data_IF_123935032516
#
_entry.id   IF_123935032516
#
_cell.length_a   1.000
_cell.length_b   1.000
_cell.length_c   1.000
_cell.angle_alpha   90.00
_cell.angle_beta   90.00
_cell.angle_gamma   90.00
#
_symmetry.space_group_name_H-M   'P 1'
#
loop_
_entity.id
_entity.type
_entity.pdbx_description
1 polymer ?
#
# COMPACT_ATOMS: atom_id res chain seq x y z
N UNK A 1 -11.50 7.15 3.38
CA UNK A 1 -11.74 8.02 4.29
C UNK A 1 -11.89 7.93 5.46
N UNK A 2 -12.39 7.05 5.75
CA UNK A 2 -12.92 6.80 7.56
C UNK A 2 -11.48 6.52 8.17
N UNK A 3 -10.45 6.21 8.02
CA UNK A 3 -8.82 6.13 8.47
C UNK A 3 -8.65 7.35 8.90
N UNK A 4 -8.88 8.41 8.64
CA UNK A 4 -7.96 9.62 8.79
C UNK A 4 -8.43 10.56 9.85
N UNK A 5 -9.43 10.45 10.68
CA UNK A 5 -10.31 11.09 11.68
C UNK A 5 -9.74 10.82 12.77
N UNK A 6 -8.63 9.39 12.87
CA UNK A 6 -8.48 8.84 14.36
C UNK A 6 -6.84 9.58 14.42
N UNK A 7 -6.25 9.34 13.50
CA UNK A 7 -4.89 10.13 13.48
C UNK A 7 -4.69 11.11 14.47
N UNK A 8 -5.40 12.56 14.26
CA UNK A 8 -5.48 14.11 14.92
C UNK A 8 -5.51 14.30 15.88
N UNK A 9 -6.95 13.71 16.87
CA UNK A 9 -6.83 13.29 18.60
C UNK A 9 -5.59 13.33 19.13
N UNK A 10 -4.01 13.01 19.05
CA UNK A 10 -3.26 12.92 20.08
C UNK A 10 -2.08 13.52 19.53
N UNK A 11 -2.28 15.06 19.15
CA UNK A 11 -1.02 15.85 19.02
C UNK A 11 -0.88 17.30 20.11
N UNK A 12 -1.73 16.89 21.44
CA UNK A 12 -1.75 17.95 22.53
C UNK A 12 -0.44 18.29 23.15
N UNK A 13 0.46 17.73 22.46
CA UNK A 13 1.89 17.31 23.26
C UNK A 13 3.13 18.22 22.50
N UNK A 14 3.25 19.48 22.11
CA UNK A 14 4.85 20.49 21.82
C UNK A 14 5.48 19.68 23.17
N UNK A 15 6.97 19.72 22.42
CA UNK A 15 8.16 19.66 23.02
C UNK A 15 8.00 20.68 24.08
N UNK A 16 7.78 20.71 25.27
CA UNK A 16 8.52 21.53 26.30
C UNK A 16 10.19 21.93 26.14
N UNK A 17 10.48 22.87 25.74
CA UNK A 17 11.55 23.70 25.66
C UNK A 17 11.38 24.38 26.97
N UNK A 18 12.34 24.69 27.69
CA UNK A 18 12.21 25.18 29.28
C UNK A 18 12.50 26.61 28.58
N UNK A 19 11.91 27.24 28.04
CA UNK A 19 11.60 28.30 27.56
C UNK A 19 10.36 29.19 28.64
N UNK A 20 10.13 29.97 29.69
CA UNK A 20 9.03 30.24 30.36
C UNK A 20 8.26 30.97 28.99
N UNK A 21 7.09 30.52 28.95
CA UNK A 21 5.97 31.09 27.70
C UNK A 21 5.76 32.48 27.87
N UNK A 22 6.29 33.39 27.16
CA UNK A 22 5.91 34.99 27.38
C UNK A 22 4.37 35.23 27.41
N UNK A 23 3.47 34.78 28.23
CA UNK A 23 2.30 35.42 28.58
C UNK A 23 1.57 36.23 27.44
N UNK A 24 1.79 36.97 26.71
CA UNK A 24 1.65 37.38 25.54
C UNK A 24 1.76 36.59 24.19
N UNK A 25 2.02 35.24 24.06
CA UNK A 25 1.43 34.66 23.23
C UNK A 25 0.46 33.47 23.25
N UNK A 26 -0.28 33.56 25.14
CA UNK A 26 -1.31 32.60 25.47
C UNK A 26 -2.52 33.13 24.65
N UNK A 27 -2.68 32.00 23.89
CA UNK A 27 -4.45 32.59 23.37
C UNK A 27 -4.29 32.75 21.76
N UNK A 28 -3.00 32.93 21.87
CA UNK A 28 -2.78 33.49 19.67
C UNK A 28 -3.44 32.25 18.82
N UNK A 29 -4.52 32.94 18.04
CA UNK A 29 -4.23 31.55 16.88
C UNK A 29 -3.20 31.63 15.67
N UNK A 30 -2.28 30.45 15.72
CA UNK A 30 -1.46 30.01 14.79
C UNK A 30 -2.14 28.96 14.01
N UNK A 31 -1.81 29.97 12.82
CA UNK A 31 -2.29 28.94 11.62
C UNK A 31 -1.26 27.85 11.06
N UNK A 32 -1.17 27.00 11.15
CA UNK A 32 -0.18 25.87 10.77
C UNK A 32 -0.27 25.70 9.28
N UNK A 33 0.74 25.90 8.42
CA UNK A 33 1.22 26.23 7.25
C UNK A 33 0.64 24.99 6.62
N UNK A 34 0.17 24.88 4.89
CA UNK A 34 0.35 23.68 4.17
C UNK A 34 1.68 23.12 3.94
N UNK A 35 2.61 23.83 4.32
CA UNK A 35 4.01 22.93 4.14
C UNK A 35 4.18 22.13 5.56
N UNK A 36 3.50 21.93 6.66
CA UNK A 36 3.95 21.45 7.56
C UNK A 36 2.77 19.52 7.63
N UNK A 37 4.17 19.29 7.37
CA UNK A 37 3.65 17.42 6.44
C UNK A 37 2.50 16.52 7.39
N UNK A 38 1.55 16.00 7.15
CA UNK A 38 0.65 15.43 7.51
C UNK A 38 -0.33 16.45 8.53
N UNK A 39 -0.32 17.47 8.19
CA UNK A 39 -1.55 18.48 8.62
C UNK A 39 -2.42 18.49 7.63
N UNK A 40 -3.88 19.10 8.46
CA UNK A 40 -5.22 19.26 7.55
C UNK A 40 -4.79 19.66 6.37
N UNK A 41 -4.00 21.33 6.38
CA UNK A 41 -3.75 21.56 4.82
C UNK A 41 -3.23 21.27 4.02
N UNK A 42 -2.06 20.41 4.81
CA UNK A 42 -0.78 19.60 3.67
C UNK A 42 -1.69 18.48 3.16
N UNK A 43 -2.22 17.87 3.98
CA UNK A 43 -2.95 16.66 2.97
C UNK A 43 -4.23 17.43 2.17
N UNK A 44 -4.79 18.74 2.31
CA UNK A 44 -6.14 19.19 1.70
C UNK A 44 -5.41 19.78 0.17
N UNK A 45 -3.84 20.24 0.09
CA UNK A 45 -3.01 20.48 -0.90
C UNK A 45 -2.77 19.33 -1.60
N UNK A 46 -2.06 18.48 -1.08
CA UNK A 46 -1.83 16.75 -1.87
C UNK A 46 -3.48 16.65 -2.52
N UNK A 47 -4.08 16.84 -1.66
CA UNK A 47 -5.85 16.34 -2.57
C UNK A 47 -5.56 16.51 -3.62
N UNK A 48 -5.81 18.22 -3.42
CA UNK A 48 -5.49 19.35 -4.54
C UNK A 48 -5.15 18.90 -6.02
N UNK A 49 -3.50 19.11 -6.11
CA UNK A 49 -2.48 18.75 -6.67
C UNK A 49 -2.68 17.29 -7.42
N UNK A 50 -2.88 15.89 -6.70
CA UNK A 50 -3.46 14.45 -7.22
C UNK A 50 -4.42 15.01 -7.89
N UNK A 51 -5.95 15.41 -7.36
CA UNK A 51 -6.69 15.50 -8.45
C UNK A 51 -6.75 16.58 -9.66
N UNK A 52 -5.96 17.53 -9.59
CA UNK A 52 -4.65 18.46 -10.77
C UNK A 52 -4.30 17.05 -11.59
N UNK A 53 -3.33 16.75 -11.23
CA UNK A 53 -2.87 15.77 -12.48
C UNK A 53 -3.94 14.77 -13.07
N UNK A 54 -4.85 14.27 -12.11
CA UNK A 54 -5.63 13.40 -12.66
C UNK A 54 -6.91 14.07 -13.51
N UNK A 55 -6.98 15.41 -13.59
CA UNK A 55 -7.63 16.35 -14.60
C UNK A 55 -6.91 16.39 -15.73
N UNK A 56 -5.51 16.43 -15.80
CA UNK A 56 -4.47 16.55 -16.83
C UNK A 56 -4.38 15.27 -17.53
N UNK A 57 -4.61 14.28 -17.18
CA UNK A 57 -3.42 13.10 -17.20
C UNK A 57 -4.46 12.08 -17.82
N UNK A 58 -5.74 12.17 -17.05
CA UNK A 58 -6.84 11.38 -16.79
C UNK A 58 -6.72 9.97 -15.23
N UNK A 59 -7.89 9.49 -15.46
CA UNK A 59 -8.34 8.55 -14.03
C UNK A 59 -7.08 7.51 -14.36
N UNK A 60 -6.60 7.09 -12.23
CA UNK A 60 -5.55 6.14 -12.64
C UNK A 60 -5.75 4.62 -13.17
N UNK A 61 -5.29 4.32 -13.68
CA UNK A 61 -5.38 2.82 -14.19
C UNK A 61 -4.91 1.48 -13.04
N UNK A 62 -4.02 2.12 -12.95
CA UNK A 62 -3.21 0.74 -11.72
C UNK A 62 -3.08 1.55 -10.28
N UNK A 63 -3.20 0.50 -9.13
CA UNK A 63 -3.25 0.75 -7.86
C UNK A 63 -2.95 0.21 -7.40
N UNK A 64 -1.23 -0.02 -6.84
CA UNK A 64 -0.39 -0.27 -6.17
C UNK A 64 -0.35 -0.23 -4.91
N UNK A 65 -0.54 -1.46 -4.04
CA UNK A 65 0.01 -1.56 -2.68
C UNK A 65 1.80 -1.82 -2.60
N UNK A 66 2.83 -1.70 -2.23
CA UNK A 66 4.21 -2.11 -1.21
C UNK A 66 3.60 -1.92 0.24
N UNK A 67 3.51 -3.16 0.53
CA UNK A 67 3.91 -2.98 2.17
C UNK A 67 4.98 -4.13 2.58
N UNK A 68 5.59 -2.94 3.65
CA UNK A 68 6.67 -3.16 4.12
C UNK A 68 6.81 -5.03 4.84
N UNK A 69 7.62 -5.45 4.56
CA UNK A 69 7.77 -6.96 4.86
C UNK A 69 9.09 -7.27 6.31
N UNK A 70 8.74 -7.41 7.47
CA UNK A 70 9.70 -7.66 8.37
C UNK A 70 10.42 -8.99 8.26
N UNK A 71 10.43 -9.46 7.33
CA UNK A 71 11.21 -10.58 7.18
C UNK A 71 12.54 -10.18 6.14
N UNK A 72 12.19 -9.08 5.38
CA UNK A 72 13.60 -8.82 4.74
C UNK A 72 15.17 -8.72 5.43
N UNK A 73 16.08 -9.22 4.32
CA UNK A 73 17.53 -9.39 5.12
C UNK A 73 18.08 -8.10 5.79
N UNK A 74 16.94 -6.84 5.02
CA UNK A 74 17.96 -5.75 6.07
C UNK A 74 17.60 -5.44 7.27
N UNK A 75 16.33 -5.79 7.81
CA UNK A 75 15.91 -6.23 9.21
C UNK A 75 16.75 -7.49 10.06
N UNK A 76 16.83 -8.50 9.28
CA UNK A 76 17.34 -9.93 9.95
C UNK A 76 18.94 -8.94 10.45
N UNK A 77 19.24 -8.71 9.83
CA UNK A 77 20.64 -8.13 10.10
C UNK A 77 21.07 -6.65 10.85
N UNK A 78 20.31 -6.35 11.65
CA UNK A 78 20.37 -5.29 12.07
C UNK A 78 19.74 -5.18 12.93
N UNK A 79 18.65 -5.78 12.99
CA UNK A 79 18.26 -6.14 14.68
C UNK A 79 18.73 -6.85 15.71
N UNK A 80 18.93 -6.59 17.01
CA UNK A 80 19.49 -7.17 17.87
C UNK A 80 18.44 -8.60 17.82
N UNK A 81 19.38 -9.46 18.81
CA UNK A 81 19.05 -10.01 19.49
C UNK A 81 17.38 -10.21 20.36
N UNK A 82 15.85 -10.50 19.80
CA UNK A 82 14.54 -10.41 20.57
C UNK A 82 14.34 -8.96 20.09
N UNK A 83 14.90 -7.97 19.77
CA UNK A 83 13.75 -6.86 19.17
C UNK A 83 13.04 -7.32 17.53
N UNK A 84 12.24 -6.57 17.45
CA UNK A 84 10.88 -6.73 16.36
C UNK A 84 11.33 -5.66 15.34
N UNK A 85 10.94 -5.46 13.90
CA UNK A 85 10.54 -4.42 13.16
C UNK A 85 10.46 -3.39 13.48
N UNK A 86 9.11 -3.51 14.33
CA UNK A 86 8.19 -2.50 14.84
C UNK A 86 9.20 -1.71 15.69
N UNK A 87 9.95 -2.12 16.90
CA UNK A 87 11.02 -1.56 17.74
C UNK A 87 11.84 -0.62 17.17
N UNK A 88 12.49 -0.34 16.29
CA UNK A 88 13.23 0.24 15.24
C UNK A 88 12.08 1.10 14.18
N UNK A 89 12.05 2.30 14.36
CA UNK A 89 11.04 2.40 13.16
C UNK A 89 12.13 3.53 12.40
N UNK A 90 13.09 3.61 12.83
CA UNK A 90 13.75 4.50 12.19
C UNK A 90 14.86 3.45 10.93
N UNK A 91 14.59 2.41 11.47
CA UNK A 91 15.13 1.33 10.86
C UNK A 91 14.35 1.09 9.37
N UNK A 92 13.26 0.93 9.85
CA UNK A 92 11.67 0.55 8.99
C UNK A 92 11.56 1.47 7.92
N UNK A 93 11.53 2.89 8.36
CA UNK A 93 11.54 3.59 7.26
C UNK A 93 12.66 4.11 6.33
N UNK A 94 14.14 3.60 6.47
CA UNK A 94 14.76 3.27 5.66
C UNK A 94 14.63 2.86 4.70
N UNK A 95 15.16 1.22 5.33
CA UNK A 95 14.87 0.57 4.14
C UNK A 95 13.43 0.53 3.28
N UNK A 96 12.04 0.83 4.04
CA UNK A 96 10.80 0.92 3.19
C UNK A 96 10.65 1.65 2.09
N UNK A 97 11.67 3.75 2.59
CA UNK A 97 11.55 4.37 1.57
C UNK A 97 12.77 4.13 0.70
N UNK A 98 13.60 3.13 0.45
CA UNK A 98 15.04 2.88 -0.07
C UNK A 98 14.03 0.81 -1.13
N UNK A 99 13.59 0.41 -1.42
CA UNK A 99 12.44 -0.28 -1.27
C UNK A 99 11.35 0.00 -2.34
N UNK A 100 10.95 1.26 -1.52
CA UNK A 100 9.95 2.08 -2.60
C UNK A 100 10.80 2.81 -3.66
N UNK A 101 11.51 3.82 -3.30
CA UNK A 101 12.30 4.24 -4.65
C UNK A 101 12.56 3.27 -5.55
N UNK A 102 13.27 2.27 -5.29
CA UNK A 102 13.68 0.83 -5.81
C UNK A 102 12.36 0.51 -6.80
N UNK A 103 11.19 0.43 -6.30
CA UNK A 103 9.89 0.04 -7.08
C UNK A 103 9.46 1.18 -8.05
N UNK A 104 9.48 2.26 -7.58
CA UNK A 104 9.33 3.55 -8.29
C UNK A 104 10.16 4.09 -9.58
N UNK A 105 11.25 3.59 -9.37
CA UNK A 105 12.27 3.75 -10.80
C UNK A 105 12.15 2.60 -11.75
N UNK A 106 11.55 1.33 -11.23
CA UNK A 106 11.18 0.46 -12.08
C UNK A 106 9.78 0.72 -12.89
N UNK A 107 9.03 1.07 -12.31
CA UNK A 107 7.93 1.90 -12.77
C UNK A 107 7.96 2.49 -13.29
N UNK A 108 9.10 3.58 -13.61
CA UNK A 108 9.14 4.76 -14.20
C UNK A 108 9.83 4.16 -15.35
N UNK A 109 10.56 3.29 -15.29
CA UNK A 109 11.67 2.92 -16.50
C UNK A 109 10.38 2.04 -17.66
N UNK A 110 8.83 1.56 -16.87
CA UNK A 110 7.83 1.20 -18.15
C UNK A 110 7.66 -0.64 -17.82
N UNK A 111 8.08 -0.88 -16.74
CA UNK A 111 8.25 -2.53 -16.53
C UNK A 111 6.37 -2.82 -15.99
N UNK A 112 5.63 -1.53 -16.18
CA UNK A 112 4.21 -2.15 -16.50
C UNK A 112 3.70 -0.92 -17.19
N UNK A 113 4.39 -0.64 -18.57
CA UNK A 113 3.63 0.51 -19.57
C UNK A 113 4.69 1.79 -19.16
N UNK A 114 3.81 2.46 -20.33
CA UNK A 114 4.81 3.64 -19.91
C UNK A 114 3.85 4.74 -19.25
N UNK A 115 4.59 5.34 -18.51
CA UNK A 115 3.54 6.43 -16.98
C UNK A 115 3.73 7.36 -17.82
N UNK A 116 2.76 8.09 -17.32
CA UNK A 116 2.25 9.92 -17.66
C UNK A 116 2.12 10.15 -16.32
N UNK A 117 1.93 10.07 -15.70
CA UNK A 117 1.98 10.37 -14.10
C UNK A 117 2.02 9.35 -13.27
N UNK A 118 2.63 9.49 -12.18
CA UNK A 118 3.24 8.65 -10.49
C UNK A 118 2.56 9.31 -9.39
N UNK A 119 1.79 8.93 -8.50
CA UNK A 119 1.43 9.50 -7.32
C UNK A 119 1.25 8.53 -6.47
N UNK A 120 1.90 8.64 -5.20
CA UNK A 120 2.06 7.73 -4.48
C UNK A 120 2.25 8.62 -2.73
N UNK A 121 1.50 7.72 -2.07
CA UNK A 121 1.71 7.95 -0.25
C UNK A 121 2.10 6.99 0.42
N UNK A 122 3.26 7.54 1.05
CA UNK A 122 3.97 6.25 2.34
C UNK A 122 2.96 7.13 3.74
N UNK A 123 2.60 5.93 3.86
CA UNK A 123 1.67 5.45 5.27
C UNK A 123 2.58 4.79 6.60
N UNK A 124 2.62 5.73 7.60
CA UNK A 124 3.28 4.79 8.94
C UNK A 124 2.87 4.97 10.08
N UNK A 125 2.16 3.55 10.22
CA UNK A 125 1.26 3.20 11.18
C UNK A 125 1.75 3.08 12.28
N UNK A 126 0.58 3.50 13.43
CA UNK A 126 1.22 3.62 14.87
C UNK A 126 1.50 2.12 15.89
N UNK A 127 1.27 1.51 14.65
CA UNK A 127 1.28 -0.07 15.39
C UNK A 127 1.64 -1.32 14.06
N UNK A 128 1.82 -0.83 12.80
CA UNK A 128 1.94 -1.28 11.68
C UNK A 128 3.16 -0.61 11.03
N UNK A 129 3.78 -1.84 10.19
CA UNK A 129 5.06 -1.26 9.39
C UNK A 129 4.07 -0.59 8.27
N UNK A 130 5.54 -0.08 7.36
CA UNK A 130 5.16 0.68 6.68
C UNK A 130 4.04 0.41 5.33
N UNK A 131 3.36 1.07 5.08
CA UNK A 131 2.87 0.47 3.49
C UNK A 131 2.55 2.06 2.55
N UNK A 132 2.53 1.74 1.27
CA UNK A 132 2.61 2.91 0.24
C UNK A 132 1.20 2.08 -0.73
N UNK A 133 0.57 3.39 -1.34
CA UNK A 133 -0.56 3.36 -2.29
C UNK A 133 -0.11 3.90 -3.37
N UNK A 134 0.16 3.55 -4.72
CA UNK A 134 0.88 4.06 -5.91
C UNK A 134 -0.61 3.65 -6.89
N UNK A 135 -0.96 5.18 -7.30
CA UNK A 135 -1.62 5.37 -8.59
C UNK A 135 -0.52 5.68 -9.45
N UNK A 136 -0.78 4.83 -10.70
CA UNK A 136 -0.28 4.88 -12.18
C UNK A 136 -1.31 5.21 -13.03
N UNK A 137 -1.27 6.58 -13.84
CA UNK A 137 -1.63 6.38 -14.54
C UNK A 137 -0.74 6.50 -16.33
N UNK A 138 -1.20 5.71 -17.06
CA UNK A 138 -0.29 4.93 -18.23
C UNK A 138 -0.88 5.96 -19.43
N UNK A 139 0.13 5.75 -20.04
CA UNK A 139 -0.03 6.26 -21.90
C UNK A 139 -1.00 5.62 -22.36
N UNK A 140 -2.08 6.54 -22.90
CA UNK A 140 -3.03 6.01 -23.88
C UNK A 140 -3.04 4.21 -24.29
N UNK A 141 -1.53 4.56 -24.83
CA UNK A 141 -1.25 2.95 -25.82
C UNK A 141 -1.05 2.00 -25.07
N UNK A 142 -0.63 2.36 -23.65
CA UNK A 142 -0.43 1.10 -22.19
C UNK A 142 -1.45 1.00 -21.45
N UNK A 143 -2.73 2.02 -22.00
CA UNK A 143 -3.63 0.77 -21.38
C UNK A 143 -4.31 -0.13 -21.11
N UNK A 144 -4.37 -1.22 -20.23
CA UNK A 144 -4.98 -2.24 -20.32
C UNK A 144 -6.71 -1.95 -20.56
N UNK A 145 -7.40 -2.35 -21.34
CA UNK A 145 -8.32 -2.38 -22.06
C UNK A 145 -8.66 -3.80 -22.34
N UNK A 146 -8.07 -4.57 -22.33
CA UNK A 146 -8.62 -6.21 -22.69
C UNK A 146 -8.44 -7.34 -21.48
N UNK A 147 -9.53 -8.39 -21.39
CA UNK A 147 -8.71 -9.42 -20.56
C UNK A 147 -6.90 -9.47 -20.24
N UNK A 148 -7.08 -9.90 -21.69
CA UNK A 148 -5.18 -10.18 -22.27
C UNK A 148 -4.44 -9.34 -21.50
N UNK A 149 -4.53 -8.25 -21.68
CA UNK A 149 -3.74 -6.93 -21.02
C UNK A 149 -3.37 -6.89 -19.81
N UNK A 150 -4.80 -7.38 -19.30
CA UNK A 150 -4.64 -7.57 -17.84
C UNK A 150 -4.52 -8.70 -17.33
N UNK A 151 -4.32 -10.05 -17.97
CA UNK A 151 -3.79 -10.89 -17.54
C UNK A 151 -1.72 -11.07 -17.88
N UNK A 152 -1.46 -10.68 -19.22
CA UNK A 152 -0.03 -9.51 -19.07
C UNK A 152 0.70 -9.51 -17.57
N UNK A 153 -0.21 -8.39 -16.94
CA UNK A 153 0.25 -7.52 -15.66
C UNK A 153 -0.25 -8.12 -14.63
N UNK A 154 -1.43 -8.87 -14.63
CA UNK A 154 -2.36 -9.69 -12.95
C UNK A 154 -2.13 -10.84 -13.50
N UNK A 155 -1.63 -11.80 -12.68
CA UNK A 155 -1.89 -13.33 -12.64
C UNK A 155 -3.21 -14.15 -11.00
N UNK A 156 -3.72 -14.46 -11.24
CA UNK A 156 -4.06 -15.43 -9.86
C UNK A 156 -3.46 -16.73 -9.94
N UNK A 157 -2.70 -17.21 -10.64
CA UNK A 157 -2.04 -18.10 -10.62
C UNK A 157 -1.07 -18.29 -9.83
N UNK A 158 -0.37 -19.78 -9.50
CA UNK A 158 0.73 -19.99 -8.21
C UNK A 158 1.63 -20.16 -9.58
N UNK A 159 3.21 -19.28 -9.22
CA UNK A 159 4.25 -19.30 -10.33
C UNK A 159 4.72 -20.93 -10.49
N UNK A 160 5.07 -21.40 -11.95
CA UNK A 160 5.79 -22.59 -11.99
C UNK A 160 7.49 -22.74 -10.95
N UNK A 161 7.39 -23.46 -9.96
CA UNK A 161 8.24 -23.78 -9.33
C UNK A 161 9.41 -24.14 -9.42
N UNK A 162 8.82 -25.02 -10.84
CA UNK A 162 10.89 -25.31 -11.25
C UNK A 162 11.26 -24.15 -12.13
N UNK A 163 10.73 -23.39 -12.67
CA UNK A 163 10.95 -22.25 -13.94
C UNK A 163 11.49 -21.11 -13.04
N UNK A 164 10.61 -20.61 -12.21
CA UNK A 164 10.48 -19.36 -11.21
C UNK A 164 10.32 -19.71 -9.66
N UNK A 165 11.35 -20.33 -8.98
CA UNK A 165 11.29 -20.81 -7.41
C UNK A 165 11.38 -19.62 -6.53
N UNK A 166 12.18 -18.68 -6.52
CA UNK A 166 12.27 -17.64 -5.79
C UNK A 166 10.64 -16.84 -6.25
N UNK A 167 10.20 -16.82 -7.27
CA UNK A 167 8.98 -16.05 -7.12
C UNK A 167 7.86 -17.06 -6.87
N UNK A 168 7.69 -18.29 -6.79
CA UNK A 168 6.90 -19.40 -6.10
C UNK A 168 6.99 -19.06 -4.51
N UNK A 169 8.10 -19.02 -4.38
CA UNK A 169 8.01 -19.54 -2.25
C UNK A 169 8.02 -17.87 -1.84
N UNK A 170 8.17 -16.58 -2.68
CA UNK A 170 7.69 -15.43 -2.05
C UNK A 170 6.07 -14.80 -2.79
N UNK A 171 5.47 -15.53 -3.60
CA UNK A 171 3.68 -15.68 -3.18
C UNK A 171 3.53 -16.70 -2.68
N UNK A 172 3.81 -17.77 -1.91
CA UNK A 172 3.42 -18.86 -1.69
C UNK A 172 3.93 -18.12 0.00
N UNK A 173 4.95 -17.81 0.36
CA UNK A 173 4.87 -16.99 1.97
C UNK A 173 3.97 -15.77 2.39
N UNK A 174 3.86 -15.38 1.56
CA UNK A 174 3.34 -13.32 1.49
C UNK A 174 2.21 -13.35 0.46
N UNK A 175 1.92 -13.49 -0.45
CA UNK A 175 0.19 -13.46 -1.10
C UNK A 175 -0.52 -14.56 -0.51
N UNK A 176 -0.30 -15.67 -0.22
CA UNK A 176 -1.70 -16.59 0.25
C UNK A 176 -2.51 -15.95 1.42
N UNK A 177 -3.81 -16.27 1.03
CA UNK A 177 -4.53 -16.24 2.24
C UNK A 177 -4.70 -17.49 2.84
N UNK A 178 -4.50 -17.32 3.98
CA UNK A 178 -4.29 -17.80 5.04
C UNK A 178 -5.71 -19.19 5.46
N UNK A 179 -5.49 -20.15 5.67
CA UNK A 179 -7.01 -20.57 6.35
C UNK A 179 -8.13 -20.00 7.33
N UNK A 180 -8.95 -19.67 6.94
CA UNK A 180 -9.91 -18.64 7.65
C UNK A 180 -11.41 -19.74 7.13
N UNK A 181 -12.51 -18.86 8.41
CA UNK A 181 -14.02 -19.48 8.03
C UNK A 181 -13.65 -20.96 9.36
N UNK A 182 -14.21 -22.24 9.06
CA UNK A 182 -14.35 -23.19 9.96
C UNK A 182 -12.75 -24.18 10.16
N UNK A 183 -11.97 -23.79 9.47
CA UNK A 183 -10.71 -23.81 9.75
C UNK A 183 -9.90 -23.21 10.68
N UNK A 184 -10.06 -21.93 10.72
CA UNK A 184 -9.79 -21.14 11.83
C UNK A 184 -10.45 -19.76 11.84
N UNK A 185 -11.47 -20.11 12.79
CA UNK A 185 -12.49 -19.16 13.52
C UNK A 185 -11.61 -17.65 13.89
N UNK A 186 -10.83 -17.69 14.26
CA UNK A 186 -10.33 -16.91 15.02
C UNK A 186 -9.25 -15.92 14.03
N UNK A 187 -9.22 -15.69 13.03
CA UNK A 187 -8.54 -15.43 11.94
C UNK A 187 -8.96 -13.52 12.00
N UNK A 188 -8.15 -13.08 12.04
CA UNK A 188 -8.38 -11.53 11.49
C UNK A 188 -9.49 -10.59 10.55
N UNK A 189 -9.80 -11.59 9.58
CA UNK A 189 -10.37 -11.51 8.38
C UNK A 189 -11.94 -11.60 8.68
N UNK A 190 -12.26 -12.76 10.37
CA UNK A 190 -13.48 -13.46 10.13
C UNK A 190 -14.35 -12.06 11.15
N UNK A 191 -15.45 -11.70 10.19
CA UNK A 191 -16.48 -11.03 10.81
C UNK A 191 -17.75 -11.81 10.80
N UNK A 192 -18.29 -11.95 12.22
CA UNK A 192 -19.80 -12.77 12.12
C UNK A 192 -19.66 -14.14 11.62
N UNK A 193 -18.94 -15.03 11.83
CA UNK A 193 -18.83 -16.46 11.23
C UNK A 193 -18.14 -16.31 9.64
N UNK A 194 -18.22 -15.25 9.28
CA UNK A 194 -17.85 -15.45 7.70
C UNK A 194 -16.89 -14.75 7.29
N UNK A 195 -15.74 -15.10 6.65
CA UNK A 195 -14.78 -13.92 5.65
C UNK A 195 -15.15 -12.92 5.18
N UNK A 196 -14.74 -12.13 5.80
CA UNK A 196 -15.16 -10.20 5.87
C UNK A 196 -14.50 -10.01 3.76
N UNK A 197 -13.32 -11.02 3.62
CA UNK A 197 -12.68 -10.67 2.51
C UNK A 197 -13.20 -11.71 0.83
N UNK A 198 -14.23 -12.50 1.62
CA UNK A 198 -15.29 -13.64 0.41
C UNK A 198 -14.04 -14.62 0.20
N UNK A 199 -13.32 -15.14 1.40
CA UNK A 199 -12.27 -16.18 0.87
C UNK A 199 -13.36 -17.87 0.89
N UNK A 200 -13.31 -18.56 0.73
CA UNK A 200 -12.52 -18.65 -0.62
C UNK A 200 -13.08 -18.28 -1.86
N UNK A 201 -12.47 -17.17 -2.83
CA UNK A 201 -13.01 -16.97 -4.27
C UNK A 201 -13.68 -17.57 -5.44
N UNK A 202 -14.34 -17.39 -6.11
CA UNK A 202 -14.95 -18.57 -7.00
C UNK A 202 -13.85 -18.61 -8.01
N UNK A 203 -13.32 -19.58 -8.67
CA UNK A 203 -12.02 -19.72 -9.49
C UNK A 203 -13.20 -19.35 -11.23
N UNK A 204 -12.01 -18.74 -11.91
CA UNK A 204 -13.09 -18.34 -13.26
C UNK A 204 -12.02 -18.63 -14.25
N UNK A 205 -12.59 -19.70 -15.29
CA UNK A 205 -11.62 -20.48 -16.74
C UNK A 205 -10.79 -19.45 -16.83
N UNK A 206 -11.33 -17.94 -17.21
CA UNK A 206 -11.22 -17.11 -18.19
C UNK A 206 -10.91 -14.95 -17.53
N UNK A 207 -10.19 -14.51 -17.40
CA UNK A 207 -10.62 -13.30 -16.90
C UNK A 207 -11.39 -12.39 -17.59
N UNK A 208 -12.50 -12.20 -16.78
CA UNK A 208 -13.81 -11.41 -17.60
C UNK A 208 -13.83 -9.84 -17.28
N UNK A 209 -13.93 -9.23 -17.86
CA UNK A 209 -13.79 -7.96 -17.64
C UNK A 209 -15.52 -7.09 -17.10
N UNK A 210 -15.62 -6.68 -16.46
CA UNK A 210 -17.08 -6.25 -16.04
C UNK A 210 -16.56 -4.58 -15.91
N UNK A 211 -18.20 -3.73 -16.56
CA UNK A 211 -18.45 -2.59 -16.90
C UNK A 211 -18.33 -1.89 -15.30
N UNK A 212 -17.54 -0.93 -15.00
CA UNK A 212 -17.56 -0.61 -13.40
C UNK A 212 -16.88 -0.85 -12.50
N UNK A 213 -16.65 -2.37 -13.04
CA UNK A 213 -16.32 -3.31 -11.38
C UNK A 213 -14.69 -3.48 -11.71
N UNK A 214 -14.08 -4.23 -10.77
CA UNK A 214 -12.59 -5.00 -10.50
C UNK A 214 -13.09 -6.60 -11.77
N UNK A 215 -12.07 -6.69 -12.39
CA UNK A 215 -11.80 -7.38 -13.48
C UNK A 215 -12.24 -8.95 -12.81
N UNK A 216 -12.91 -9.93 -12.83
CA UNK A 216 -12.95 -11.54 -12.54
C UNK A 216 -11.90 -11.94 -13.15
N UNK A 217 -10.47 -11.85 -12.09
CA UNK A 217 -9.01 -12.81 -12.86
C UNK A 217 -9.37 -14.23 -12.88
N UNK A 218 -8.59 -14.97 -14.48
CA UNK A 218 -8.70 -16.32 -13.83
C UNK A 218 -7.62 -16.71 -13.49
N UNK A 219 -7.89 -17.80 -12.50
CA UNK A 219 -7.39 -18.81 -11.18
C UNK A 219 -7.83 -20.35 -11.19
N UNK A 220 -6.76 -21.17 -11.50
CA UNK A 220 -7.27 -22.25 -11.67
C UNK A 220 -6.80 -23.00 -9.65
N UNK A 221 -7.51 -24.19 -9.49
CA UNK A 221 -7.60 -24.29 -8.60
C UNK A 221 -6.23 -25.56 -8.49
N UNK A 222 -5.55 -25.04 -7.07
CA UNK A 222 -4.25 -26.12 -7.06
C UNK A 222 -4.17 -27.61 -7.30
N UNK A 223 -3.69 -28.10 -8.30
CA UNK A 223 -3.52 -29.74 -8.55
C UNK A 223 -3.88 -30.29 -6.77
N UNK A 224 -4.78 -31.20 -6.43
CA UNK A 224 -4.22 -31.89 -5.45
C UNK A 224 -3.42 -32.65 -5.47
#
# INVERSE_FOLDING_TARGET
MKKWHKIYRSLKSFPRERTEPEASNLGRKVIIPPTFTGGPRYMYQRFLDAMAIVRETGAPNLFITMTCNPNWPEFKENLRRGEQASDRPDLVARVFMQKLKALNQDLDEGVLGVVAANVYVAEYQKRGLAHAHILLILRPEDKSVSAEDVDRLVSAELPDKEKHPELYETVISNMLHGPCGQQNPNCPCMKNEKCSKKFPKVFADETVMAEDKYPTYMGRPRPE
#
